data_IF_930657562061
#
_entry.id   IF_930657562061
#
_cell.length_a   1.000
_cell.length_b   1.000
_cell.length_c   1.000
_cell.angle_alpha   90.00
_cell.angle_beta   90.00
_cell.angle_gamma   90.00
#
_symmetry.space_group_name_H-M   'P 1'
#
loop_
_entity.id
_entity.type
_entity.pdbx_description
1 polymer ?
#
# COMPACT_ATOMS: atom_id res chain seq x y z
N UNK A 1 43.33 23.49 26.76
CA UNK A 1 43.85 22.94 25.28
C UNK A 1 43.47 21.55 24.91
N UNK A 2 43.38 21.23 23.34
CA UNK A 2 43.29 20.80 22.43
C UNK A 2 41.94 19.19 22.75
N UNK A 3 40.88 19.78 22.01
CA UNK A 3 40.17 18.66 21.55
C UNK A 3 41.08 18.01 20.41
N UNK A 4 41.31 16.63 20.46
CA UNK A 4 41.32 15.84 19.30
C UNK A 4 40.06 15.34 18.62
N UNK A 5 40.29 16.07 17.05
CA UNK A 5 39.69 15.61 16.15
C UNK A 5 40.16 14.25 15.28
N UNK A 6 38.87 13.68 15.51
CA UNK A 6 39.72 12.39 14.93
C UNK A 6 38.50 12.46 13.93
N UNK A 7 39.09 12.96 12.20
CA UNK A 7 38.49 13.16 11.08
C UNK A 7 39.04 11.72 10.63
N UNK A 8 38.34 10.43 10.26
CA UNK A 8 38.33 9.45 9.22
C UNK A 8 37.56 9.35 8.14
N UNK A 9 37.97 9.32 6.37
CA UNK A 9 36.70 9.56 5.30
C UNK A 9 36.44 8.07 5.22
N UNK A 10 35.37 7.52 4.40
CA UNK A 10 34.99 6.63 3.49
C UNK A 10 34.40 5.24 3.83
N UNK A 11 33.10 5.54 4.16
CA UNK A 11 32.46 4.48 3.61
C UNK A 11 31.01 4.77 3.07
N UNK A 12 30.69 5.39 1.87
CA UNK A 12 29.29 5.46 1.62
C UNK A 12 29.00 4.44 0.81
N UNK A 13 28.73 3.41 1.42
CA UNK A 13 27.66 2.14 0.64
C UNK A 13 26.77 2.63 -0.54
N UNK A 14 26.98 2.99 -1.61
CA UNK A 14 25.97 3.44 -2.74
C UNK A 14 25.87 2.34 -2.90
N UNK A 15 24.55 2.07 -2.80
CA UNK A 15 23.55 0.51 -3.78
C UNK A 15 23.56 0.83 -4.94
N UNK A 16 24.15 -0.17 -5.64
CA UNK A 16 24.54 0.38 -7.45
C UNK A 16 22.61 0.15 -7.77
N UNK A 17 22.61 1.10 -8.87
CA UNK A 17 21.56 1.22 -9.96
C UNK A 17 22.31 0.44 -11.18
N UNK A 18 22.33 -0.36 -12.08
CA UNK A 18 22.26 -1.22 -12.75
C UNK A 18 21.20 0.01 -14.17
N UNK A 19 21.92 0.84 -14.68
CA UNK A 19 21.42 1.72 -15.75
C UNK A 19 22.24 1.97 -16.57
N UNK A 20 21.96 1.40 -17.85
CA UNK A 20 22.93 1.54 -19.04
C UNK A 20 22.75 2.51 -19.33
N UNK A 21 23.52 3.55 -20.28
CA UNK A 21 24.28 5.31 -20.44
C UNK A 21 23.07 5.43 -21.07
N UNK A 22 22.50 6.43 -20.98
CA UNK A 22 21.76 7.04 -21.65
C UNK A 22 22.22 7.89 -23.04
N UNK A 23 22.30 7.06 -23.89
CA UNK A 23 22.45 8.02 -25.15
C UNK A 23 21.26 9.04 -25.28
N UNK A 24 21.43 10.37 -25.25
CA UNK A 24 20.79 11.35 -25.36
C UNK A 24 21.35 11.85 -26.83
N UNK A 25 20.39 11.59 -27.62
CA UNK A 25 20.23 12.03 -29.23
C UNK A 25 19.64 13.08 -29.40
N UNK A 26 20.16 14.13 -29.43
CA UNK A 26 19.99 15.79 -29.02
C UNK A 26 21.04 16.86 -29.53
N UNK A 27 21.21 17.86 -29.65
CA UNK A 27 22.05 18.76 -30.22
C UNK A 27 22.31 19.06 -28.48
N UNK A 28 24.02 18.96 -28.12
CA UNK A 28 24.39 19.22 -27.16
C UNK A 28 24.00 20.75 -26.51
N UNK A 29 23.68 20.97 -25.55
CA UNK A 29 23.74 22.16 -24.78
C UNK A 29 25.08 22.43 -24.31
N UNK A 30 24.75 23.90 -23.75
CA UNK A 30 27.14 24.80 -23.50
C UNK A 30 26.71 24.29 -22.11
N UNK A 31 26.26 23.93 -20.99
CA UNK A 31 26.42 23.57 -20.51
C UNK A 31 27.02 21.99 -20.14
N UNK A 32 26.89 21.16 -21.53
CA UNK A 32 27.50 20.11 -21.93
C UNK A 32 29.02 19.69 -22.53
N UNK A 33 29.05 20.86 -23.00
CA UNK A 33 30.22 21.30 -23.84
C UNK A 33 31.46 21.83 -22.89
N UNK A 34 31.08 22.57 -21.62
CA UNK A 34 31.98 23.04 -21.09
C UNK A 34 32.18 21.88 -19.78
N UNK A 35 31.78 20.80 -19.55
CA UNK A 35 32.08 20.06 -18.45
C UNK A 35 32.75 18.54 -19.40
N UNK A 36 32.94 19.16 -20.48
CA UNK A 36 33.68 17.90 -21.86
C UNK A 36 33.30 16.59 -21.83
N UNK A 37 31.70 16.59 -21.92
CA UNK A 37 31.39 15.29 -22.09
C UNK A 37 31.06 14.78 -23.71
N UNK A 38 30.48 16.05 -24.69
CA UNK A 38 30.53 16.34 -25.60
C UNK A 38 31.67 17.21 -26.99
N UNK A 39 32.12 16.06 -27.68
CA UNK A 39 32.78 16.90 -29.00
C UNK A 39 32.15 17.87 -30.09
N UNK A 40 32.64 19.61 -29.96
CA UNK A 40 31.61 20.02 -30.96
C UNK A 40 31.81 19.45 -32.61
N UNK A 41 31.53 19.35 -33.70
CA UNK A 41 31.56 19.11 -34.82
C UNK A 41 32.13 19.92 -35.63
N UNK A 42 33.24 20.19 -36.12
CA UNK A 42 33.54 21.40 -37.06
C UNK A 42 32.93 21.99 -38.30
N UNK A 43 33.26 22.99 -38.02
CA UNK A 43 32.70 24.22 -39.21
C UNK A 43 33.29 24.20 -40.13
N UNK A 44 32.76 23.41 -41.25
CA UNK A 44 33.97 23.31 -42.41
C UNK A 44 33.86 24.66 -42.92
N UNK A 45 34.77 25.57 -43.72
CA UNK A 45 34.99 26.90 -44.38
C UNK A 45 34.96 26.28 -45.79
N UNK A 46 34.57 27.97 -46.69
CA UNK A 46 34.48 27.77 -48.33
C UNK A 46 34.07 26.98 -48.81
N UNK A 47 33.19 28.01 -50.40
CA UNK A 47 34.20 28.89 -50.77
C UNK A 47 33.02 29.86 -51.71
N UNK A 48 33.52 30.89 -52.01
CA UNK A 48 33.12 32.05 -52.83
C UNK A 48 33.03 31.99 -54.63
N UNK A 49 32.44 32.58 -55.08
CA UNK A 49 32.24 33.06 -56.60
C UNK A 49 31.49 32.58 -57.65
N UNK A 50 30.71 33.69 -58.62
CA UNK A 50 30.52 33.29 -59.42
C UNK A 50 29.26 34.57 -59.95
N UNK A 51 29.89 35.21 -60.79
CA UNK A 51 28.84 36.53 -61.01
C UNK A 51 28.31 36.07 -62.51
N UNK A 52 27.09 37.29 -62.62
CA UNK A 52 27.10 37.68 -63.90
C UNK A 52 25.36 37.44 -64.41
N UNK A 53 24.69 37.84 -64.90
CA UNK A 53 23.29 38.09 -65.96
C UNK A 53 22.02 38.91 -65.71
N UNK A 54 22.24 40.13 -67.03
CA UNK A 54 21.23 40.80 -66.85
C UNK A 54 20.01 40.96 -67.34
N UNK A 55 19.16 41.51 -66.61
CA UNK A 55 17.73 42.33 -67.20
C UNK A 55 17.09 41.44 -68.14
N UNK A 56 15.82 42.23 -67.71
CA UNK A 56 14.42 41.55 -68.70
C UNK A 56 13.33 42.40 -67.85
N UNK A 57 12.64 43.73 -68.44
CA UNK A 57 11.43 45.06 -68.53
C UNK A 57 10.21 44.12 -68.37
N UNK A 58 9.52 44.91 -67.39
CA UNK A 58 8.31 45.89 -67.31
C UNK A 58 7.07 44.79 -67.59
N UNK A 59 6.22 45.13 -67.27
CA UNK A 59 4.55 44.53 -67.50
C UNK A 59 3.31 45.24 -65.93
N UNK A 60 3.42 46.60 -66.20
CA UNK A 60 1.98 46.46 -66.01
C UNK A 60 1.21 46.96 -64.59
N UNK A 61 0.86 47.86 -64.17
CA UNK A 61 0.07 48.22 -62.65
C UNK A 61 -1.36 47.39 -63.49
N UNK A 62 -2.05 46.10 -62.25
CA UNK A 62 -3.10 46.05 -61.99
C UNK A 62 -3.59 46.83 -60.45
N UNK A 63 -4.69 47.22 -61.10
CA UNK A 63 -5.40 47.98 -59.73
C UNK A 63 -5.26 47.16 -58.56
N UNK A 64 -5.76 47.70 -57.38
CA UNK A 64 -5.97 47.26 -56.26
C UNK A 64 -6.99 46.16 -56.04
N UNK A 65 -6.77 45.30 -55.92
CA UNK A 65 -7.90 44.55 -55.15
C UNK A 65 -6.89 43.66 -53.94
N UNK A 66 -7.77 43.58 -52.82
CA UNK A 66 -7.39 43.49 -51.68
C UNK A 66 -7.12 41.60 -51.89
N UNK A 67 -5.83 41.88 -51.86
CA UNK A 67 -5.10 40.38 -52.10
C UNK A 67 -4.20 39.68 -50.67
N UNK A 68 -4.40 40.04 -49.73
CA UNK A 68 -4.52 39.24 -48.34
C UNK A 68 -5.34 38.32 -48.00
N UNK A 69 -6.71 39.03 -48.31
CA UNK A 69 -7.98 37.58 -47.75
C UNK A 69 -7.64 36.09 -48.35
N UNK A 70 -7.48 36.79 -49.34
CA UNK A 70 -7.29 35.41 -50.14
C UNK A 70 -6.00 34.11 -50.22
N UNK A 71 -5.20 34.64 -48.94
CA UNK A 71 -4.11 33.68 -48.61
C UNK A 71 -4.39 32.99 -47.46
N UNK A 72 -5.39 33.14 -46.76
CA UNK A 72 -6.38 32.26 -45.77
C UNK A 72 -6.94 31.62 -46.39
N UNK A 73 -6.78 29.60 -46.95
CA UNK A 73 -7.62 28.99 -46.96
C UNK A 73 -8.25 28.28 -46.09
N UNK A 74 -8.37 28.36 -44.57
CA UNK A 74 -8.60 28.53 -43.59
C UNK A 74 -9.35 29.25 -42.81
N UNK A 75 -9.63 29.36 -41.87
CA UNK A 75 -10.52 30.46 -41.21
C UNK A 75 -9.65 31.18 -39.92
N UNK A 76 -10.74 32.63 -40.01
CA UNK A 76 -9.76 34.01 -39.52
C UNK A 76 -9.89 34.19 -38.18
N UNK A 77 -9.27 34.00 -37.10
CA UNK A 77 -9.52 34.01 -35.67
C UNK A 77 -8.85 34.98 -34.65
N UNK A 78 -9.09 35.51 -33.91
CA UNK A 78 -8.38 36.58 -33.03
C UNK A 78 -7.51 35.87 -32.62
N UNK A 79 -6.00 36.50 -32.95
CA UNK A 79 -4.59 36.02 -32.39
C UNK A 79 -4.67 35.68 -30.56
N UNK A 80 -4.09 34.59 -30.50
CA UNK A 80 -3.59 34.41 -28.75
C UNK A 80 -3.29 35.76 -28.02
N UNK A 81 -3.32 36.24 -26.92
CA UNK A 81 -3.31 37.56 -26.27
C UNK A 81 -2.15 37.18 -25.97
N UNK A 82 -1.06 38.12 -25.25
CA UNK A 82 0.10 37.90 -24.37
C UNK A 82 -0.33 37.04 -23.43
N UNK A 83 0.69 36.21 -23.01
CA UNK A 83 0.80 34.59 -21.98
C UNK A 83 -0.47 33.66 -22.83
N UNK A 84 -1.08 34.02 -23.56
CA UNK A 84 -1.48 32.39 -24.43
C UNK A 84 -1.09 32.04 -25.60
N UNK A 85 -1.16 30.81 -25.19
CA UNK A 85 -0.74 29.75 -26.66
C UNK A 85 -1.91 29.50 -28.26
N UNK A 86 -1.40 29.26 -28.94
CA UNK A 86 -2.38 29.07 -30.15
C UNK A 86 -2.71 30.25 -31.00
N UNK A 87 -3.71 30.26 -31.79
CA UNK A 87 -4.85 29.04 -31.76
C UNK A 87 -4.58 28.10 -32.46
N UNK A 88 -4.62 26.71 -31.11
CA UNK A 88 -4.71 25.29 -31.66
C UNK A 88 -5.59 24.73 -32.10
N UNK A 89 -6.19 23.81 -32.87
CA UNK A 89 -7.43 23.15 -33.11
C UNK A 89 -7.19 22.02 -31.85
N UNK A 90 -7.95 21.86 -30.85
CA UNK A 90 -8.21 21.39 -29.93
C UNK A 90 -9.66 20.03 -30.10
N UNK A 91 -9.36 19.20 -29.95
CA UNK A 91 -10.09 17.48 -29.80
C UNK A 91 -10.30 17.16 -28.45
N UNK A 92 -11.03 16.68 -27.96
CA UNK A 92 -11.68 16.20 -26.60
C UNK A 92 -12.54 15.29 -26.54
N UNK A 93 -12.23 14.15 -26.00
CA UNK A 93 -13.18 13.05 -25.72
C UNK A 93 -13.22 11.45 -25.52
N UNK A 94 -13.53 10.50 -25.42
CA UNK A 94 -13.14 9.23 -24.80
C UNK A 94 -11.72 8.76 -25.21
N UNK A 95 -11.01 7.77 -24.49
CA UNK A 95 -9.58 7.57 -24.35
C UNK A 95 -9.48 6.93 -25.84
N UNK A 96 -10.45 6.20 -26.24
CA UNK A 96 -10.44 4.93 -27.23
C UNK A 96 -10.68 5.80 -28.84
N UNK A 97 -11.25 7.18 -28.51
CA UNK A 97 -11.29 7.44 -29.46
C UNK A 97 -10.76 8.94 -30.27
N UNK A 98 -8.91 9.02 -29.66
CA UNK A 98 -8.32 9.95 -29.53
C UNK A 98 -7.88 10.10 -31.00
N UNK A 99 -8.19 11.36 -32.11
CA UNK A 99 -8.25 11.13 -33.79
C UNK A 99 -6.02 12.25 -33.60
N UNK A 100 -5.54 11.38 -35.02
CA UNK A 100 -4.17 11.65 -35.20
C UNK A 100 -4.23 13.32 -35.46
N UNK A 101 -3.14 14.05 -35.56
CA UNK A 101 -3.32 15.54 -35.86
C UNK A 101 -3.54 16.10 -37.35
N UNK A 102 -4.66 16.48 -37.52
CA UNK A 102 -4.81 17.01 -39.29
C UNK A 102 -3.65 17.51 -40.00
N UNK A 103 -3.83 17.27 -41.28
CA UNK A 103 -2.50 17.77 -41.95
C UNK A 103 -2.21 19.33 -41.91
N UNK A 104 -3.21 19.80 -41.75
CA UNK A 104 -3.44 21.56 -41.64
C UNK A 104 -2.43 22.06 -40.49
N UNK A 105 -2.53 21.20 -39.63
CA UNK A 105 -2.14 21.48 -38.10
C UNK A 105 -1.33 20.55 -37.89
N UNK A 106 0.17 19.58 -38.36
CA UNK A 106 0.31 18.58 -37.93
C UNK A 106 1.16 18.29 -36.81
N UNK A 107 1.66 19.22 -35.91
CA UNK A 107 2.28 19.34 -34.62
C UNK A 107 1.32 19.10 -33.70
N UNK A 108 1.83 18.25 -32.68
CA UNK A 108 1.00 17.86 -31.26
C UNK A 108 1.68 19.15 -30.58
N UNK A 109 0.59 19.59 -30.02
CA UNK A 109 1.01 20.80 -29.08
C UNK A 109 0.80 21.00 -27.61
N UNK A 110 -0.17 20.37 -27.69
CA UNK A 110 -0.99 19.37 -25.88
C UNK A 110 -1.23 18.38 -25.94
N UNK A 111 -1.06 17.84 -24.97
CA UNK A 111 -1.72 16.40 -24.47
C UNK A 111 -2.27 16.63 -23.08
N UNK A 112 -3.36 16.61 -22.81
CA UNK A 112 -4.33 16.12 -21.47
C UNK A 112 -5.20 15.37 -20.82
N UNK A 113 -5.82 15.97 -19.98
CA UNK A 113 -6.51 14.72 -18.75
C UNK A 113 -7.90 16.04 -18.85
N UNK A 114 -9.29 15.15 -18.83
CA UNK A 114 -10.15 15.65 -17.56
C UNK A 114 -11.21 14.61 -17.13
N UNK A 115 -11.86 14.87 -16.25
CA UNK A 115 -12.44 13.85 -15.99
C UNK A 115 -11.96 13.01 -14.98
N UNK A 116 -11.20 13.39 -14.38
CA UNK A 116 -10.89 12.22 -12.86
C UNK A 116 -12.13 11.16 -12.01
N UNK A 117 -11.47 9.95 -12.89
CA UNK A 117 -12.52 9.19 -11.56
C UNK A 117 -11.28 8.47 -10.70
N UNK A 118 -12.31 8.30 -9.61
CA UNK A 118 -11.98 7.75 -8.31
C UNK A 118 -12.16 6.43 -7.90
N UNK A 119 -11.19 5.63 -8.63
CA UNK A 119 -11.47 4.27 -8.42
C UNK A 119 -11.19 4.09 -7.15
N UNK A 120 -11.67 3.49 -5.92
CA UNK A 120 -11.51 3.11 -5.09
C UNK A 120 -9.93 2.13 -5.14
N UNK A 121 -9.12 2.55 -3.98
CA UNK A 121 -7.69 1.88 -4.17
C UNK A 121 -8.06 0.34 -3.13
N UNK A 122 -7.37 -0.64 -3.49
CA UNK A 122 -8.10 -1.70 -3.19
C UNK A 122 -6.84 -2.17 -2.26
N UNK A 123 -6.55 -1.98 -0.83
CA UNK A 123 -5.82 -2.22 0.02
C UNK A 123 -5.63 -4.10 0.63
N UNK A 124 -4.52 -4.59 1.19
CA UNK A 124 -4.46 -5.72 1.27
C UNK A 124 -4.84 -5.86 2.68
N UNK A 125 -5.76 -7.07 3.08
CA UNK A 125 -6.56 -7.38 3.97
C UNK A 125 -5.32 -7.78 5.29
N UNK A 126 -5.63 -7.22 6.48
CA UNK A 126 -5.19 -7.40 7.59
C UNK A 126 -4.79 -8.58 7.77
N UNK A 127 -4.22 -9.45 8.84
CA UNK A 127 -3.69 -10.27 9.20
C UNK A 127 -3.13 -10.72 10.29
N UNK A 128 -3.21 -11.09 11.66
CA UNK A 128 -2.53 -11.75 12.60
C UNK A 128 -1.72 -12.91 12.50
N UNK A 129 -0.43 -12.66 13.01
CA UNK A 129 0.53 -13.72 13.39
C UNK A 129 -0.13 -14.53 15.18
N UNK A 130 -0.20 -15.96 15.27
CA UNK A 130 -0.54 -15.98 16.78
C UNK A 130 0.82 -15.63 18.01
N UNK A 131 0.25 -15.06 18.99
CA UNK A 131 1.02 -15.14 19.76
C UNK A 131 1.89 -16.32 20.35
N UNK A 132 2.70 -15.83 20.80
CA UNK A 132 3.51 -16.85 21.95
C UNK A 132 2.72 -17.04 23.02
N UNK A 133 2.74 -18.27 22.95
CA UNK A 133 1.94 -19.28 24.60
C UNK A 133 2.74 -20.43 25.19
N UNK A 134 2.91 -20.58 26.62
CA UNK A 134 3.50 -21.45 27.19
C UNK A 134 1.99 -21.57 28.33
N UNK A 135 1.99 -22.37 28.04
CA UNK A 135 1.33 -24.15 29.77
C UNK A 135 2.52 -23.90 31.17
N UNK A 136 1.63 -23.74 32.36
CA UNK A 136 2.24 -23.86 33.64
C UNK A 136 1.19 -25.31 34.03
N UNK A 137 2.23 -26.47 34.20
CA UNK A 137 1.66 -27.25 35.03
C UNK A 137 0.66 -26.88 36.43
N UNK A 138 -0.65 -27.05 36.54
CA UNK A 138 -1.05 -27.49 38.25
C UNK A 138 0.06 -28.26 39.27
N UNK A 139 0.39 -27.65 40.08
CA UNK A 139 0.92 -28.06 41.39
C UNK A 139 -0.31 -28.42 42.13
N UNK A 140 -1.74 -27.54 42.11
CA UNK A 140 -2.98 -28.02 43.12
C UNK A 140 -3.69 -29.49 42.93
N UNK A 141 -2.96 -29.98 44.05
CA UNK A 141 -3.90 -31.40 43.75
C UNK A 141 -4.62 -31.80 44.64
N UNK A 142 -5.59 -32.34 44.96
CA UNK A 142 -6.05 -32.80 46.34
C UNK A 142 -7.58 -33.55 46.48
N UNK A 143 -7.25 -34.40 47.35
CA UNK A 143 -8.26 -35.83 47.96
C UNK A 143 -9.03 -34.57 48.73
N UNK A 144 -10.17 -35.11 48.85
CA UNK A 144 -11.70 -34.92 49.50
C UNK A 144 -12.11 -36.30 50.14
N UNK A 145 -12.62 -36.04 51.17
CA UNK A 145 -13.63 -36.81 52.51
C UNK A 145 -14.91 -36.95 51.58
N UNK A 146 -15.47 -36.88 50.44
CA UNK A 146 -16.81 -36.63 50.02
C UNK A 146 -16.52 -37.43 48.36
N UNK A 147 -17.82 -38.63 48.67
CA UNK A 147 -18.24 -39.15 47.22
C UNK A 147 -18.34 -38.07 46.26
N UNK A 148 -18.59 -36.90 46.33
CA UNK A 148 -19.33 -35.64 45.20
C UNK A 148 -18.02 -35.05 44.92
N UNK A 149 -18.02 -34.04 43.54
CA UNK A 149 -17.32 -33.48 43.19
C UNK A 149 -18.00 -31.95 42.99
N UNK A 150 -17.16 -30.95 43.55
CA UNK A 150 -15.66 -30.92 44.21
C UNK A 150 -15.56 -31.47 45.77
N UNK A 151 -16.66 -31.61 46.25
CA UNK A 151 -16.61 -31.68 47.75
C UNK A 151 -16.77 -30.93 48.91
N UNK A 152 -17.43 -29.84 48.44
CA UNK A 152 -17.41 -28.60 49.26
C UNK A 152 -18.55 -28.65 50.12
N UNK A 153 -19.08 -30.16 50.49
CA UNK A 153 -20.25 -29.38 51.51
C UNK A 153 -19.52 -29.68 53.26
N UNK A 154 -20.32 -29.12 54.17
CA UNK A 154 -20.12 -28.87 55.13
C UNK A 154 -19.59 -30.21 56.24
N UNK A 155 -18.13 -30.10 56.58
CA UNK A 155 -17.61 -31.23 57.15
C UNK A 155 -17.19 -32.19 56.27
N UNK A 156 -16.77 -31.81 55.24
CA UNK A 156 -15.75 -32.48 54.82
C UNK A 156 -14.06 -32.22 54.69
N UNK A 157 -13.21 -33.21 54.97
CA UNK A 157 -11.66 -32.87 54.98
C UNK A 157 -11.00 -32.92 53.86
N UNK A 158 -10.43 -31.60 53.50
CA UNK A 158 -8.91 -31.42 52.13
C UNK A 158 -7.91 -32.25 52.57
N UNK A 159 -7.36 -33.07 51.79
CA UNK A 159 -6.08 -33.12 52.14
C UNK A 159 -5.28 -33.55 51.06
N UNK A 160 -3.94 -32.39 51.39
CA UNK A 160 -3.39 -32.30 49.91
C UNK A 160 -2.70 -33.30 49.98
N UNK A 161 -2.67 -33.61 47.91
CA UNK A 161 -2.39 -34.35 47.81
C UNK A 161 -1.17 -33.78 46.69
N UNK A 162 -0.75 -32.28 46.54
CA UNK A 162 -0.19 -31.07 46.21
C UNK A 162 1.21 -31.70 45.21
N UNK A 163 1.87 -31.34 44.19
CA UNK A 163 2.87 -31.65 43.60
C UNK A 163 3.90 -30.35 44.57
N UNK A 164 4.73 -30.79 44.55
CA UNK A 164 5.83 -29.69 44.94
C UNK A 164 6.21 -28.73 44.05
N UNK A 165 6.68 -27.66 44.94
CA UNK A 165 7.28 -26.26 43.87
C UNK A 165 8.05 -26.51 42.46
N UNK A 166 7.56 -25.62 41.89
CA UNK A 166 8.38 -25.53 40.39
C UNK A 166 8.37 -27.33 39.95
N UNK A 167 7.47 -27.93 40.42
CA UNK A 167 7.39 -29.58 39.49
C UNK A 167 7.43 -29.42 38.02
N UNK A 168 8.28 -30.47 37.34
CA UNK A 168 8.22 -30.12 35.75
C UNK A 168 6.96 -31.12 35.27
N UNK A 169 6.31 -31.85 36.16
CA UNK A 169 5.32 -33.30 35.53
C UNK A 169 5.54 -34.40 35.91
N UNK A 170 7.14 -34.42 36.47
CA UNK A 170 8.16 -35.65 36.43
C UNK A 170 7.55 -37.20 37.55
N UNK A 171 7.23 -38.02 37.69
CA UNK A 171 6.94 -38.47 38.88
C UNK A 171 7.20 -38.00 39.97
N UNK A 172 6.74 -38.06 40.61
CA UNK A 172 6.96 -37.89 42.51
C UNK A 172 5.47 -38.23 43.08
N UNK A 173 6.35 -38.83 44.45
CA UNK A 173 5.42 -39.24 45.55
C UNK A 173 5.31 -38.35 46.51
N UNK A 174 5.17 -37.27 46.47
CA UNK A 174 5.55 -36.10 47.19
C UNK A 174 3.71 -35.85 47.50
N UNK A 175 3.57 -35.85 49.06
CA UNK A 175 2.31 -35.61 49.59
C UNK A 175 1.47 -36.92 49.49
N UNK A 176 1.66 -38.14 49.00
CA UNK A 176 1.25 -39.28 48.81
C UNK A 176 0.29 -39.65 49.81
N UNK A 177 -0.96 -40.18 49.49
CA UNK A 177 -1.73 -40.70 50.95
C UNK A 177 -2.10 -41.85 50.67
N UNK A 178 -1.98 -42.78 51.98
CA UNK A 178 -1.80 -44.07 52.18
C UNK A 178 -3.25 -44.75 51.89
N UNK A 179 -3.10 -45.84 51.58
CA UNK A 179 -4.55 -46.75 51.40
C UNK A 179 -5.28 -46.84 52.81
N UNK A 180 -6.84 -46.42 52.40
CA UNK A 180 -7.47 -46.59 54.15
C UNK A 180 -6.96 -45.67 55.32
N UNK A 181 -6.37 -44.50 54.79
CA UNK A 181 -6.17 -43.49 55.64
C UNK A 181 -7.42 -42.60 56.14
N UNK A 182 -7.48 -42.56 57.51
CA UNK A 182 -9.21 -41.91 57.82
C UNK A 182 -8.80 -40.63 58.39
N UNK A 183 -9.74 -39.56 57.80
CA UNK A 183 -9.32 -37.90 57.75
C UNK A 183 -11.24 -37.79 58.73
N UNK A 184 -11.07 -37.72 60.15
CA UNK A 184 -12.46 -38.01 60.88
C UNK A 184 -12.83 -38.53 60.92
N UNK A 185 -12.50 -39.86 60.93
CA UNK A 185 -12.94 -40.74 60.91
C UNK A 185 -13.58 -41.80 59.59
N UNK A 186 -13.47 -40.98 58.79
CA UNK A 186 -13.78 -41.32 57.12
C UNK A 186 -12.95 -41.46 55.96
N UNK A 187 -12.61 -42.51 55.08
CA UNK A 187 -11.83 -42.41 54.39
C UNK A 187 -11.05 -41.18 53.52
N UNK A 188 -10.22 -40.79 53.95
CA UNK A 188 -9.52 -39.31 52.62
C UNK A 188 -9.79 -38.86 51.79
N UNK A 189 -9.72 -40.09 50.95
CA UNK A 189 -9.50 -40.34 49.36
C UNK A 189 -11.25 -40.79 49.52
N UNK A 190 -11.79 -39.64 48.60
CA UNK A 190 -13.38 -40.08 47.81
C UNK A 190 -13.40 -39.39 47.13
N UNK A 191 -12.57 -38.25 46.95
CA UNK A 191 -12.37 -37.66 45.02
C UNK A 191 -11.16 -36.95 45.21
N UNK A 192 -11.03 -36.86 43.98
CA UNK A 192 -9.85 -36.16 43.79
C UNK A 192 -9.68 -34.69 42.74
N UNK A 193 -9.42 -34.06 43.58
CA UNK A 193 -9.57 -32.85 42.44
C UNK A 193 -7.98 -32.28 41.85
N UNK A 194 -7.95 -32.00 40.71
CA UNK A 194 -6.56 -30.84 39.96
C UNK A 194 -7.37 -29.81 39.32
N UNK A 195 -6.62 -28.47 39.87
CA UNK A 195 -6.81 -27.68 39.43
C UNK A 195 -6.21 -26.90 38.09
N UNK A 196 -6.50 -26.37 37.42
CA UNK A 196 -6.54 -26.08 35.77
C UNK A 196 -5.10 -25.39 35.38
N UNK A 197 -4.55 -26.05 34.61
CA UNK A 197 -3.25 -25.32 34.18
C UNK A 197 -3.37 -24.07 33.46
N UNK A 198 -2.70 -23.12 34.00
CA UNK A 198 -2.84 -21.78 33.46
C UNK A 198 -1.56 -21.46 32.34
N UNK A 199 -2.51 -20.71 31.15
CA UNK A 199 -1.82 -20.55 29.76
C UNK A 199 -1.31 -19.34 30.07
N UNK A 200 -0.09 -18.83 29.68
CA UNK A 200 0.83 -17.46 29.68
C UNK A 200 1.02 -17.63 28.30
N UNK A 201 0.21 -15.88 27.73
CA UNK A 201 0.54 -15.40 26.36
C UNK A 201 2.01 -14.48 26.90
N UNK A 202 3.23 -14.83 26.50
CA UNK A 202 4.38 -13.92 26.32
C UNK A 202 4.41 -13.20 25.33
N UNK A 203 3.48 -12.97 24.31
CA UNK A 203 4.10 -11.70 23.23
C UNK A 203 2.41 -11.36 22.70
N UNK A 204 2.64 -10.59 22.32
CA UNK A 204 1.46 -9.69 21.04
C UNK A 204 1.44 -10.21 20.23
N UNK A 205 0.14 -9.98 19.07
CA UNK A 205 0.31 -10.64 18.22
C UNK A 205 1.17 -10.04 16.61
N UNK A 206 2.01 -10.43 16.01
CA UNK A 206 3.10 -9.88 14.93
C UNK A 206 1.42 -9.21 13.55
N UNK A 207 1.33 -8.16 13.61
CA UNK A 207 0.27 -7.90 12.30
C UNK A 207 1.03 -8.19 10.96
N UNK A 208 0.82 -8.48 10.05
CA UNK A 208 1.13 -8.74 8.67
C UNK A 208 -0.23 -8.38 7.40
N UNK A 209 0.41 -7.93 6.40
CA UNK A 209 -0.33 -7.72 5.23
C UNK A 209 -0.30 -9.20 4.66
N UNK A 210 -1.48 -9.67 4.12
CA UNK A 210 -1.76 -10.74 3.47
C UNK A 210 -2.23 -10.40 2.03
N UNK A 211 -1.41 -10.08 1.04
CA UNK A 211 -0.79 -9.18 0.12
C UNK A 211 -2.11 -10.32 -1.35
N UNK A 212 -2.96 -9.41 -1.55
CA UNK A 212 -3.35 -10.21 -3.06
C UNK A 212 -2.60 -10.06 -3.71
N UNK A 213 -2.91 -10.75 -4.84
CA UNK A 213 -2.49 -10.79 -6.37
C UNK A 213 -2.77 -9.04 -6.84
N UNK A 214 -1.69 -8.96 -7.84
CA UNK A 214 -1.37 -7.06 -7.99
C UNK A 214 -2.92 -6.99 -9.24
N UNK A 215 -3.41 -6.07 -8.61
CA UNK A 215 -4.36 -5.82 -10.02
C UNK A 215 -3.48 -4.94 -10.67
N UNK A 216 -4.12 -4.40 -12.15
CA UNK A 216 -3.69 -3.86 -13.28
C UNK A 216 -3.80 -2.49 -12.66
N UNK A 217 -3.63 -1.53 -12.87
CA UNK A 217 -3.95 -0.09 -12.34
C UNK A 217 -4.36 0.23 -13.83
N UNK A 218 -6.04 0.50 -13.26
CA UNK A 218 -6.24 1.48 -14.50
C UNK A 218 -6.42 2.64 -14.98
N UNK A 219 -6.81 3.13 -16.10
CA UNK A 219 -6.32 4.66 -16.17
C UNK A 219 -7.68 5.60 -15.88
N UNK A 220 -7.34 6.12 -14.51
CA UNK A 220 -8.26 6.72 -14.07
C UNK A 220 -8.92 8.23 -14.61
N UNK A 221 -8.72 8.36 -16.06
CA UNK A 221 -9.11 9.74 -17.12
C UNK A 221 -10.30 9.37 -17.84
N UNK A 222 -11.56 9.77 -17.95
CA UNK A 222 -12.25 9.19 -18.72
C UNK A 222 -12.19 10.51 -20.06
N UNK A 223 -11.32 11.39 -20.01
CA UNK A 223 -11.59 12.41 -20.78
C UNK A 223 -10.06 12.52 -21.26
N UNK A 224 -10.06 12.42 -22.61
CA UNK A 224 -8.65 13.17 -23.24
C UNK A 224 -8.86 14.73 -23.82
N UNK A 225 -7.59 14.91 -24.13
CA UNK A 225 -7.71 15.97 -24.69
C UNK A 225 -6.22 16.23 -25.69
N UNK A 226 -6.28 16.75 -26.99
CA UNK A 226 -5.36 16.63 -27.61
C UNK A 226 -5.58 17.86 -28.64
N UNK A 227 -4.63 19.06 -28.43
CA UNK A 227 -4.12 20.06 -29.07
C UNK A 227 -3.30 20.08 -30.21
N UNK A 228 -3.44 20.43 -31.48
CA UNK A 228 -3.01 20.61 -32.86
C UNK A 228 -2.55 21.80 -32.73
N UNK A 229 -1.16 22.36 -33.26
CA UNK A 229 -0.47 23.74 -34.17
C UNK A 229 -0.18 23.67 -35.27
N UNK A 230 -0.45 24.70 -36.03
CA UNK A 230 -0.32 24.90 -37.41
C UNK A 230 1.63 25.08 -37.70
N UNK A 231 1.75 25.10 -38.67
CA UNK A 231 3.41 24.84 -38.55
C UNK A 231 3.87 26.45 -38.64
N UNK A 232 2.77 27.52 -39.56
CA UNK A 232 3.19 28.49 -39.32
C UNK A 232 1.87 29.65 -39.71
N UNK A 233 1.67 30.55 -39.23
CA UNK A 233 0.93 31.48 -39.12
C UNK A 233 0.83 32.16 -39.93
N UNK A 234 -0.68 32.89 -40.85
CA UNK A 234 -0.50 33.78 -41.97
C UNK A 234 -1.66 34.74 -41.28
N UNK A 235 -1.25 36.29 -41.55
CA UNK A 235 -1.97 37.20 -41.34
C UNK A 235 -3.57 37.15 -42.05
N UNK A 236 -4.55 37.43 -41.59
CA UNK A 236 -5.81 38.43 -42.22
C UNK A 236 -5.55 39.57 -42.23
N UNK A 237 -6.76 40.27 -43.04
CA UNK A 237 -6.94 41.21 -43.58
C UNK A 237 -7.37 42.67 -41.83
N UNK A 238 -7.58 41.75 -41.05
CA UNK A 238 -8.60 42.32 -39.52
C UNK A 238 -7.59 42.34 -38.64
N UNK A 239 -6.04 42.06 -39.13
CA UNK A 239 -5.43 41.58 -37.97
C UNK A 239 -5.49 40.62 -36.73
N UNK A 240 -6.44 39.86 -37.51
CA UNK A 240 -6.82 38.17 -37.23
C UNK A 240 -5.71 37.17 -37.64
N UNK A 241 -5.50 36.28 -36.73
CA UNK A 241 -4.83 35.07 -37.52
C UNK A 241 -5.59 34.25 -38.24
N UNK A 242 -5.14 33.93 -39.34
CA UNK A 242 -5.55 32.62 -39.87
C UNK A 242 -4.80 31.17 -39.25
N UNK A 243 -5.94 30.61 -39.16
CA UNK A 243 -5.70 29.30 -38.71
C UNK A 243 -6.43 28.24 -39.52
N UNK A 244 -6.12 26.85 -39.19
CA UNK A 244 -6.66 25.66 -39.80
C UNK A 244 -8.38 25.91 -39.83
N UNK A 245 -8.69 25.99 -40.62
CA UNK A 245 -10.37 25.26 -40.62
C UNK A 245 -10.99 23.98 -39.14
N UNK A 246 -11.30 24.32 -38.67
CA UNK A 246 -11.68 23.13 -37.63
C UNK A 246 -12.58 22.11 -38.33
N UNK A 247 -11.53 20.51 -38.78
CA UNK A 247 -12.32 19.24 -39.21
C UNK A 247 -13.36 19.16 -37.58
N UNK A 248 -14.49 18.13 -38.68
CA UNK A 248 -15.27 17.23 -37.57
C UNK A 248 -14.66 17.00 -36.03
N UNK A 249 -15.18 17.71 -34.92
CA UNK A 249 -14.82 17.10 -33.56
C UNK A 249 -13.26 17.57 -33.62
N UNK A 250 -12.90 19.04 -34.13
CA UNK A 250 -11.84 19.78 -33.12
C UNK A 250 -13.00 21.05 -33.01
N UNK A 251 -12.24 22.01 -32.39
CA UNK A 251 -12.42 23.37 -31.92
C UNK A 251 -11.65 24.24 -32.21
N UNK A 252 -11.51 25.61 -32.61
CA UNK A 252 -10.50 26.27 -32.57
C UNK A 252 -10.04 27.37 -30.75
N UNK A 253 -8.98 27.08 -30.49
CA UNK A 253 -8.92 27.13 -28.68
C UNK A 253 -7.23 28.36 -28.38
N UNK A 254 -7.32 29.04 -27.53
CA UNK A 254 -6.24 29.57 -27.20
C UNK A 254 -6.16 28.79 -25.44
N UNK A 255 -5.10 28.21 -25.63
CA UNK A 255 -5.01 27.83 -24.41
C UNK A 255 -3.36 28.91 -23.29
N UNK A 256 -3.58 28.37 -21.84
CA UNK A 256 -2.75 29.06 -20.82
C UNK A 256 -2.49 27.84 -20.00
N UNK A 257 -1.23 27.99 -19.01
CA UNK A 257 -1.04 26.57 -18.27
C UNK A 257 -1.59 27.80 -16.83
N UNK A 258 -2.23 26.52 -15.69
CA UNK A 258 -3.10 26.83 -14.58
C UNK A 258 -4.39 27.20 -14.83
N UNK A 259 -5.08 27.61 -14.19
CA UNK A 259 -6.93 27.23 -13.93
C UNK A 259 -7.18 28.93 -13.36
N UNK A 260 -6.39 29.71 -13.26
CA UNK A 260 -6.63 31.45 -13.05
C UNK A 260 -6.86 31.89 -13.68
N UNK A 261 -6.71 31.65 -15.28
CA UNK A 261 -6.84 32.70 -16.13
C UNK A 261 -8.16 32.80 -17.02
N UNK A 262 -8.69 33.80 -16.60
CA UNK A 262 -10.22 34.37 -17.81
C UNK A 262 -9.97 34.04 -19.26
N UNK A 263 -10.99 33.39 -19.73
CA UNK A 263 -11.18 33.44 -21.25
C UNK A 263 -11.19 34.82 -21.70
N UNK A 264 -9.95 35.31 -22.93
CA UNK A 264 -10.16 36.43 -23.97
C UNK A 264 -11.27 36.59 -24.90
N UNK A 265 -11.21 38.04 -25.19
CA UNK A 265 -12.09 38.35 -25.75
C UNK A 265 -12.46 37.55 -27.38
N UNK A 266 -13.37 36.41 -27.59
CA UNK A 266 -13.12 36.01 -28.85
C UNK A 266 -13.41 34.55 -28.56
N UNK A 267 -12.90 34.24 -27.24
CA UNK A 267 -12.77 32.78 -27.02
C UNK A 267 -13.82 32.24 -25.75
N UNK A 268 -15.08 32.20 -26.05
CA UNK A 268 -16.31 32.27 -24.87
C UNK A 268 -16.59 30.97 -24.15
N UNK A 269 -15.70 30.33 -25.08
CA UNK A 269 -15.67 28.59 -24.56
C UNK A 269 -14.89 27.82 -23.63
N UNK A 270 -14.88 27.85 -22.54
CA UNK A 270 -13.58 27.38 -21.34
C UNK A 270 -13.79 25.98 -20.99
N UNK A 271 -12.53 25.50 -21.27
CA UNK A 271 -12.25 23.67 -20.68
C UNK A 271 -11.09 23.93 -19.80
N UNK A 272 -10.95 22.82 -18.97
CA UNK A 272 -9.62 23.04 -18.19
C UNK A 272 -9.48 21.62 -18.23
N UNK A 273 -8.03 21.07 -18.47
CA UNK A 273 -7.55 19.64 -18.64
C UNK A 273 -6.13 19.85 -17.52
N UNK A 274 -5.91 18.82 -17.13
CA UNK A 274 -4.44 18.32 -16.92
C UNK A 274 -3.89 17.31 -16.89
N UNK A 275 -2.45 17.70 -16.88
CA UNK A 275 -1.18 16.86 -17.69
C UNK A 275 -1.35 15.62 -16.69
N UNK A 276 -1.41 15.60 -15.14
CA UNK A 276 -1.25 14.06 -14.83
C UNK A 276 -2.14 14.27 -13.50
N UNK A 277 -1.97 13.19 -12.70
CA UNK A 277 -2.74 13.09 -11.18
C UNK A 277 -1.45 12.83 -10.74
N UNK A 278 -2.27 13.06 -9.61
CA UNK A 278 -1.16 12.62 -8.06
C UNK A 278 -1.67 11.92 -7.35
N UNK A 279 -1.65 10.66 -7.03
CA UNK A 279 -1.94 9.57 -6.25
C UNK A 279 -1.54 9.85 -4.66
N UNK A 280 -2.26 10.03 -4.08
CA UNK A 280 -2.37 10.40 -2.49
C UNK A 280 -2.88 9.77 -1.70
N UNK A 281 -3.12 7.99 -2.77
CA UNK A 281 -4.05 7.15 -1.95
C UNK A 281 -2.92 6.26 -1.15
N UNK A 282 -3.58 5.96 -0.38
CA UNK A 282 -2.62 4.93 0.73
C UNK A 282 -3.45 3.70 1.54
N UNK A 283 -3.05 2.67 2.09
CA UNK A 283 -3.90 2.16 3.11
C UNK A 283 -3.07 2.58 4.93
N UNK A 284 -4.30 1.96 5.56
CA UNK A 284 -3.95 2.40 6.91
C UNK A 284 -3.09 1.06 7.41
N UNK A 285 -1.93 1.48 8.43
CA UNK A 285 -0.99 0.27 8.73
C UNK A 285 -2.40 -0.22 9.61
N UNK A 286 -1.73 -1.74 9.15
CA UNK A 286 -2.46 -3.41 9.92
C UNK A 286 -1.82 -3.02 11.36
N UNK A 287 -2.83 -3.72 12.14
CA UNK A 287 -2.52 -3.65 13.96
C UNK A 287 -3.26 -4.94 14.31
N UNK A 288 -2.77 -5.50 15.27
CA UNK A 288 -3.67 -6.73 16.03
C UNK A 288 -4.25 -6.15 17.06
N UNK A 289 -5.47 -6.67 17.52
CA UNK A 289 -5.91 -6.53 19.03
C UNK A 289 -5.17 -7.61 19.83
N UNK A 290 -6.07 -7.05 21.26
CA UNK A 290 -5.49 -8.72 22.33
C UNK A 290 -5.64 -9.92 22.25
N UNK A 291 -4.60 -10.46 22.39
CA UNK A 291 -4.73 -11.99 22.48
C UNK A 291 -5.65 -12.13 23.26
N UNK A 292 -6.60 -13.36 22.50
CA UNK A 292 -8.00 -14.08 23.13
C UNK A 292 -7.46 -15.57 22.74
N UNK A 293 -8.96 -16.53 23.65
CA UNK A 293 -8.90 -17.71 23.33
C UNK A 293 -7.64 -19.13 23.51
N UNK A 294 -6.74 -17.91 24.48
CA UNK A 294 -5.69 -19.03 24.67
C UNK A 294 -6.16 -19.82 25.77
N UNK A 295 -5.60 -21.23 25.23
CA UNK A 295 -6.06 -22.62 26.03
C UNK A 295 -4.84 -23.74 25.89
N UNK A 296 -4.75 -24.34 27.61
CA UNK A 296 -4.03 -25.30 27.77
C UNK A 296 -4.58 -26.61 28.13
N UNK A 297 -4.00 -27.97 27.53
CA UNK A 297 -4.26 -28.97 28.24
C UNK A 297 -3.30 -29.43 28.37
N UNK A 298 -3.21 -30.11 29.84
CA UNK A 298 -1.92 -31.68 30.07
C UNK A 298 -3.06 -32.67 30.36
N UNK A 299 -2.13 -33.90 30.44
CA UNK A 299 -2.13 -35.32 30.72
C UNK A 299 -1.97 -35.44 32.11
N UNK A 300 -2.92 -35.39 33.17
CA UNK A 300 -2.58 -35.50 34.24
C UNK A 300 -2.73 -37.33 34.71
N UNK A 301 -1.62 -37.78 35.37
CA UNK A 301 -1.88 -39.57 35.52
C UNK A 301 -1.49 -39.37 37.31
N UNK A 302 -2.61 -40.41 37.81
CA UNK A 302 -1.99 -41.07 39.41
C UNK A 302 -1.92 -42.55 39.29
N UNK A 303 -1.34 -42.36 40.52
CA UNK A 303 -0.84 -43.90 40.58
C UNK A 303 -0.96 -44.20 41.53
N UNK A 304 -1.40 -45.72 42.38
CA UNK A 304 -1.22 -46.36 43.34
C UNK A 304 -0.09 -46.49 44.19
N UNK A 305 0.91 -46.80 43.59
CA UNK A 305 2.44 -46.32 43.92
C UNK A 305 3.02 -45.67 44.14
N UNK A 306 4.42 -45.91 44.66
CA UNK A 306 5.22 -44.17 44.45
C UNK A 306 6.73 -44.18 43.37
N UNK A 307 6.48 -45.35 42.85
CA UNK A 307 6.89 -45.21 41.06
C UNK A 307 5.82 -45.18 39.99
N UNK A 308 5.59 -44.84 39.80
CA UNK A 308 4.05 -44.48 38.69
C UNK A 308 4.34 -45.42 37.72
N UNK A 309 3.83 -46.66 38.48
CA UNK A 309 3.47 -48.19 37.49
C UNK A 309 2.21 -48.51 37.53
N UNK A 310 1.95 -48.34 38.93
CA UNK A 310 0.22 -49.19 39.19
C UNK A 310 -1.00 -47.82 38.89
N UNK A 311 -1.45 -47.83 37.72
CA UNK A 311 -2.12 -46.54 37.49
C UNK A 311 -3.28 -46.78 38.18
N UNK A 312 -3.85 -45.50 38.70
CA UNK A 312 -5.19 -45.46 39.34
C UNK A 312 -6.04 -45.15 38.07
N UNK A 313 -5.97 -43.22 37.79
CA UNK A 313 -6.60 -42.69 36.51
C UNK A 313 -5.37 -41.93 35.66
N UNK A 314 -6.06 -41.56 34.81
CA UNK A 314 -5.12 -40.92 33.72
C UNK A 314 -5.95 -39.78 32.94
N UNK A 315 -6.03 -38.27 33.03
CA UNK A 315 -7.08 -37.74 32.67
C UNK A 315 -6.47 -36.51 31.83
N UNK A 316 -7.12 -35.85 30.63
CA UNK A 316 -6.52 -34.73 30.29
C UNK A 316 -7.66 -33.64 31.13
N UNK A 317 -6.64 -32.50 31.40
CA UNK A 317 -6.77 -31.11 32.29
C UNK A 317 -7.03 -30.37 31.63
N UNK A 318 -7.84 -29.01 31.03
CA UNK A 318 -7.63 -28.14 30.28
C UNK A 318 -7.82 -26.95 31.17
N UNK A 319 -7.28 -25.77 30.93
CA UNK A 319 -6.82 -24.75 31.57
C UNK A 319 -8.40 -24.16 31.76
N UNK A 320 -9.56 -24.28 31.23
CA UNK A 320 -10.56 -23.72 31.26
C UNK A 320 -11.60 -24.09 32.46
N UNK A 321 -11.06 -24.77 33.07
CA UNK A 321 -11.91 -25.62 34.52
C UNK A 321 -11.28 -26.63 34.81
N UNK A 322 -11.28 -27.07 35.99
CA UNK A 322 -10.49 -28.04 37.09
C UNK A 322 -11.22 -29.22 36.91
N UNK A 323 -10.29 -29.81 37.02
CA UNK A 323 -10.34 -31.66 36.62
C UNK A 323 -11.20 -31.73 37.77
N UNK A 324 -12.39 -32.74 38.17
CA UNK A 324 -12.20 -33.54 39.65
C UNK A 324 -13.04 -34.97 39.52
N UNK A 325 -12.67 -36.14 39.81
CA UNK A 325 -13.39 -37.51 39.76
C UNK A 325 -13.14 -37.96 41.07
N UNK A 326 -14.56 -38.93 41.26
CA UNK A 326 -15.02 -39.52 42.02
C UNK A 326 -14.23 -40.57 42.42
N UNK A 327 -13.49 -41.07 43.45
CA UNK A 327 -12.68 -42.27 43.26
C UNK A 327 -13.03 -43.63 44.37
N UNK A 328 -12.42 -44.84 44.08
CA UNK A 328 -13.41 -45.42 45.35
C UNK A 328 -12.59 -45.11 47.21
N UNK A 329 -13.63 -45.35 47.30
CA UNK A 329 -13.41 -44.94 49.31
C UNK A 329 -12.03 -45.70 49.49
N UNK A 330 -11.29 -44.79 50.19
CA UNK A 330 -10.01 -45.25 50.76
C UNK A 330 -8.48 -45.55 49.93
N UNK A 331 -8.47 -45.56 48.34
CA UNK A 331 -7.98 -45.74 47.24
C UNK A 331 -6.50 -44.82 48.27
N UNK A 332 -5.27 -45.75 47.45
CA UNK A 332 -4.30 -44.97 48.06
C UNK A 332 -3.48 -43.86 46.35
N UNK A 333 -3.01 -42.87 46.91
CA UNK A 333 -2.60 -41.97 46.02
C UNK A 333 -1.23 -41.82 46.29
N UNK A 334 -0.40 -43.01 45.80
CA UNK A 334 1.15 -43.23 46.04
C UNK A 334 1.98 -42.18 45.08
N UNK A 335 1.47 -41.66 43.18
CA UNK A 335 2.40 -40.56 43.10
C UNK A 335 1.25 -40.38 42.00
N UNK A 336 1.98 -39.28 41.28
CA UNK A 336 1.74 -38.48 39.65
C UNK A 336 2.57 -37.85 39.44
N UNK A 337 2.18 -38.07 37.71
CA UNK A 337 2.77 -37.30 36.76
C UNK A 337 1.99 -36.46 36.18
N UNK A 338 2.84 -35.39 35.35
CA UNK A 338 1.84 -34.62 34.42
C UNK A 338 2.52 -34.34 33.29
N UNK A 339 1.77 -34.04 31.77
CA UNK A 339 2.29 -34.00 30.89
C UNK A 339 1.86 -33.13 30.21
N UNK A 340 2.68 -31.89 29.51
CA UNK A 340 1.76 -30.80 28.54
C UNK A 340 1.74 -31.37 27.14
N UNK A 341 0.03 -31.54 26.88
CA UNK A 341 -0.69 -32.36 25.55
C UNK A 341 -0.71 -30.99 24.15
N UNK A 342 -1.00 -30.26 24.89
CA UNK A 342 -1.78 -29.14 23.74
C UNK A 342 -1.71 -27.78 24.88
N UNK A 343 -1.03 -26.97 23.74
CA UNK A 343 -0.76 -25.18 23.78
C UNK A 343 -1.25 -24.36 22.98
N UNK A 344 -2.61 -23.92 22.58
CA UNK A 344 -3.25 -23.25 21.87
C UNK A 344 -3.20 -21.89 22.19
N UNK A 345 -2.26 -21.13 21.39
CA UNK A 345 -1.89 -19.54 21.71
C UNK A 345 -3.20 -19.08 21.52
N UNK A 346 -4.28 -18.83 21.25
CA UNK A 346 -5.02 -18.49 21.15
C UNK A 346 -4.97 -17.55 19.32
N UNK A 347 -5.61 -16.36 19.11
CA UNK A 347 -5.59 -15.76 18.38
C UNK A 347 -5.88 -13.76 18.53
N UNK A 348 -5.65 -13.04 17.65
CA UNK A 348 -5.91 -11.48 17.36
C UNK A 348 -6.65 -11.23 16.48
N UNK A 349 -7.76 -10.12 16.95
CA UNK A 349 -8.56 -9.50 15.55
C UNK A 349 -8.28 -8.79 14.89
N UNK A 350 -7.60 -8.59 13.22
CA UNK A 350 -6.97 -7.76 12.70
C UNK A 350 -7.71 -6.58 12.43
N UNK A 351 -6.81 -5.17 12.23
CA UNK A 351 -7.47 -4.36 12.35
C UNK A 351 -6.84 -3.35 11.24
N UNK A 352 -7.24 -2.55 10.70
CA UNK A 352 -6.02 -1.74 9.28
C UNK A 352 -6.54 -2.30 7.92
N UNK A 353 -5.69 -1.81 6.90
CA UNK A 353 -6.41 -1.96 6.02
C UNK A 353 -6.71 -1.15 5.08
N UNK A 354 -7.65 0.10 5.68
CA UNK A 354 -8.53 1.07 4.89
C UNK A 354 -8.10 1.84 4.11
N UNK A 355 -8.69 1.83 2.63
CA UNK A 355 -8.20 3.06 2.00
C UNK A 355 -8.41 4.32 2.42
N UNK A 356 -6.98 5.23 2.29
CA UNK A 356 -7.25 6.46 2.84
C UNK A 356 -6.84 7.47 1.84
N UNK A 357 -7.25 8.99 1.80
CA UNK A 357 -6.53 9.99 0.66
C UNK A 357 -7.16 9.85 -0.04
N UNK A 358 -6.50 10.03 -1.41
CA UNK A 358 -7.22 10.46 -3.05
C UNK A 358 -6.61 10.66 -4.29
N UNK A 359 -6.93 10.51 -4.92
CA UNK A 359 -6.55 10.96 -6.24
C UNK A 359 -7.13 12.10 -6.89
N UNK A 360 -5.73 13.30 -7.21
CA UNK A 360 -5.66 14.77 -7.35
C UNK A 360 -5.31 14.72 -8.84
N UNK A 361 -5.92 15.44 -9.87
CA UNK A 361 -5.51 16.26 -10.83
C UNK A 361 -4.13 16.87 -10.29
N UNK A 362 -3.21 17.33 -11.48
CA UNK A 362 -2.54 18.23 -11.34
C UNK A 362 -2.03 18.96 -12.57
N UNK A 363 -0.72 20.13 -12.95
CA UNK A 363 -0.52 20.55 -13.72
C UNK A 363 -2.07 21.06 -14.63
N UNK A 364 -2.54 22.00 -13.98
CA UNK A 364 -3.93 22.35 -15.07
C UNK A 364 -3.30 22.85 -16.43
N UNK A 365 -4.27 23.18 -17.29
CA UNK A 365 -4.39 24.04 -18.49
C UNK A 365 -5.77 24.49 -19.07
N UNK A 366 -5.42 25.64 -18.81
CA UNK A 366 -7.15 26.27 -19.26
C UNK A 366 -6.96 26.25 -20.64
N UNK A 367 -8.15 25.77 -21.55
CA UNK A 367 -8.13 26.21 -22.78
C UNK A 367 -9.31 26.96 -23.28
N UNK A 368 -9.77 28.23 -23.79
CA UNK A 368 -10.57 28.71 -23.87
C UNK A 368 -10.90 28.80 -25.78
N UNK A 369 -12.11 28.41 -25.90
CA UNK A 369 -12.43 28.03 -27.53
C UNK A 369 -13.77 29.29 -28.26
N UNK A 370 -13.69 29.29 -28.97
CA UNK A 370 -14.45 30.35 -29.97
C UNK A 370 -16.09 29.35 -29.90
N UNK A 371 -17.08 30.31 -29.99
CA UNK A 371 -18.31 29.58 -29.62
C UNK A 371 -19.12 29.42 -30.94
#
# INVERSE_FOLDING_TARGET
>A
MRMSRLVLPGMLLIAGCEQDPIVITGPCTQEEIDLGYCDVPDAGTASTGGDGGDAGAGGQGGAGGDTHSSLCSGQCAPPAPLGWFGPALLWFGPPDAVPDCPADAPTLGYEGFADLQQPPLECATCACDPPEASCTLSTDWAATSSPSCPGDEPGTVTTSFAAPDGWDGACTAANAIPADHLCNGEPCVQSLTIAAPSVVTTAACTPRLDVPPPVPRLDPWATRARACLAGAYTACDDATTCVPSAPSGFTTCVFHEGDDADCPEGYAVRHLFFADVIDGRDCTPCGCGDPTGASCSLMASVYRDAACTDLLASNVVSSSVPFCVVTPPGVALGSKSAVIVAVEPGACAPHGGEPIGELRPSAPSTFCCIA
#
